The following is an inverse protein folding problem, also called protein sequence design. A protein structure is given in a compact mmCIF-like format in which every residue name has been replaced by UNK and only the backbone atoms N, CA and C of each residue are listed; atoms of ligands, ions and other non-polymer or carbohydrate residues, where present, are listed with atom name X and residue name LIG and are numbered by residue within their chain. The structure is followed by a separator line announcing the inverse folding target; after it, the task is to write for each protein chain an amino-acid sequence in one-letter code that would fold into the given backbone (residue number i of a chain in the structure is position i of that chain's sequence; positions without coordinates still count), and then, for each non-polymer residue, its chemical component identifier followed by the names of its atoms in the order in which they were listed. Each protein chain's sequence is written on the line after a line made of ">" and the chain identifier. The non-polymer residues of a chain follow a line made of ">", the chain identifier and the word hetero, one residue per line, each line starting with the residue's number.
data_IF_840589261172
#
_entry.id   IF_840589261172
#
_cell.length_a   1.000
_cell.length_b   1.000
_cell.length_c   1.000
_cell.angle_alpha   90.00
_cell.angle_beta   90.00
_cell.angle_gamma   90.00
#
_symmetry.space_group_name_H-M   'P 1'
#
loop_
_entity.id
_entity.type
_entity.pdbx_description
1 polymer ?
#
# COMPACT_ATOMS: atom_id res chain seq x y z
N UNK A 1 -51.69 25.39 -32.56
CA UNK A 1 -50.96 25.91 -33.98
C UNK A 1 -49.95 26.03 -34.49
N UNK A 2 -49.13 24.82 -34.78
CA UNK A 2 -49.02 25.57 -36.28
C UNK A 2 -47.30 26.54 -36.16
N UNK A 3 -46.39 26.13 -37.15
CA UNK A 3 -46.21 25.17 -38.07
C UNK A 3 -44.68 24.84 -37.97
N UNK A 4 -44.53 23.71 -39.36
CA UNK A 4 -43.03 22.96 -39.34
C UNK A 4 -42.21 23.95 -40.35
N UNK A 5 -40.45 23.41 -40.45
CA UNK A 5 -40.09 23.89 -41.36
C UNK A 5 -39.31 22.50 -41.80
N UNK A 6 -38.54 22.43 -42.78
CA UNK A 6 -37.68 21.47 -43.36
C UNK A 6 -37.28 21.51 -44.65
N UNK A 7 -36.02 21.14 -45.66
CA UNK A 7 -35.28 20.15 -45.22
C UNK A 7 -33.40 20.16 -45.58
N UNK A 8 -32.75 19.22 -45.42
CA UNK A 8 -31.59 19.25 -46.51
C UNK A 8 -30.21 17.87 -46.33
N UNK A 9 -30.93 17.28 -46.79
CA UNK A 9 -29.84 15.84 -46.65
C UNK A 9 -29.11 16.19 -47.70
N UNK A 10 -27.67 15.38 -46.99
CA UNK A 10 -27.18 14.49 -48.09
C UNK A 10 -26.19 12.99 -47.91
N UNK A 11 -26.43 12.26 -48.75
CA UNK A 11 -25.97 10.85 -48.41
C UNK A 11 -24.41 10.70 -49.00
N UNK A 12 -24.04 9.92 -48.34
CA UNK A 12 -22.94 9.53 -49.21
C UNK A 12 -22.56 8.03 -48.69
N UNK A 13 -22.99 7.15 -49.81
CA UNK A 13 -22.77 5.66 -50.20
C UNK A 13 -22.11 5.42 -51.15
N UNK A 14 -21.01 4.37 -51.22
CA UNK A 14 -20.64 3.48 -52.30
C UNK A 14 -18.90 3.56 -52.21
N UNK A 15 -18.41 2.13 -52.22
CA UNK A 15 -18.89 0.69 -52.31
C UNK A 15 -17.54 -0.30 -51.81
N UNK A 16 -17.81 -1.38 -51.74
CA UNK A 16 -17.06 -2.34 -51.99
C UNK A 16 -15.71 -3.09 -52.26
N UNK A 17 -16.17 -4.43 -51.81
CA UNK A 17 -14.89 -5.34 -52.47
C UNK A 17 -13.51 -5.85 -51.88
N UNK A 18 -13.54 -6.17 -51.22
CA UNK A 18 -11.81 -7.19 -50.91
C UNK A 18 -12.15 -8.45 -49.85
N UNK A 19 -13.05 -9.52 -50.71
CA UNK A 19 -12.63 -10.73 -49.93
C UNK A 19 -11.46 -11.33 -50.58
N UNK A 20 -10.55 -12.22 -49.50
CA UNK A 20 -9.93 -12.81 -49.42
C UNK A 20 -9.70 -14.40 -48.42
N UNK A 21 -10.72 -15.15 -48.82
CA UNK A 21 -10.30 -16.50 -47.88
C UNK A 21 -9.28 -17.11 -48.54
N UNK A 22 -8.31 -17.76 -47.73
CA UNK A 22 -7.71 -18.63 -47.49
C UNK A 22 -7.18 -19.20 -46.79
N UNK A 23 -7.75 -21.14 -46.65
CA UNK A 23 -7.35 -21.97 -45.79
C UNK A 23 -5.84 -22.24 -45.04
N UNK A 24 -5.49 -22.18 -43.76
CA UNK A 24 -3.44 -23.10 -44.03
C UNK A 24 -3.84 -23.14 -42.46
N UNK A 25 -3.32 -23.83 -41.56
CA UNK A 25 -2.20 -24.32 -40.67
C UNK A 25 -2.38 -23.65 -39.36
N UNK A 26 -2.12 -24.42 -38.42
CA UNK A 26 -2.18 -24.14 -37.24
C UNK A 26 -0.84 -23.18 -36.82
N UNK A 27 -1.05 -22.94 -35.50
CA UNK A 27 0.21 -21.88 -34.86
C UNK A 27 -0.01 -21.28 -33.85
N UNK A 28 -0.35 -22.11 -32.08
CA UNK A 28 -0.46 -21.20 -31.24
C UNK A 28 0.54 -20.57 -31.10
N UNK A 29 -0.07 -18.99 -31.21
CA UNK A 29 1.22 -17.52 -30.62
C UNK A 29 0.92 -16.82 -29.50
N UNK A 30 0.88 -17.77 -27.97
CA UNK A 30 0.95 -17.02 -26.73
C UNK A 30 0.48 -15.82 -27.02
N UNK A 31 -0.43 -14.93 -27.39
CA UNK A 31 -0.38 -13.53 -27.17
C UNK A 31 0.19 -13.12 -25.43
N UNK A 32 1.25 -12.31 -25.60
CA UNK A 32 2.02 -11.98 -24.93
C UNK A 32 1.59 -10.46 -23.76
N UNK A 33 0.44 -10.43 -22.86
CA UNK A 33 -0.45 -9.58 -22.56
C UNK A 33 0.82 -8.60 -22.27
N UNK A 34 0.71 -6.76 -22.56
CA UNK A 34 1.97 -6.31 -22.24
C UNK A 34 2.11 -6.21 -20.88
N UNK A 35 3.54 -6.61 -20.37
CA UNK A 35 3.73 -6.68 -18.87
C UNK A 35 3.66 -5.35 -18.85
N UNK A 36 2.50 -4.91 -17.16
CA UNK A 36 2.39 -3.71 -16.66
C UNK A 36 3.41 -3.23 -15.99
N UNK A 37 4.01 -2.57 -16.77
CA UNK A 37 5.28 -1.62 -16.88
C UNK A 37 5.26 -0.50 -15.78
N UNK A 38 4.48 -0.20 -16.06
CA UNK A 38 4.04 1.05 -14.86
C UNK A 38 4.57 1.11 -13.16
N UNK A 39 3.49 -0.23 -12.79
CA UNK A 39 3.97 -0.23 -11.51
C UNK A 39 5.46 -0.60 -10.84
N UNK A 40 6.44 -1.24 -11.85
CA UNK A 40 7.81 -1.40 -11.82
C UNK A 40 8.44 -0.62 -12.00
N UNK A 41 8.00 0.42 -13.10
CA UNK A 41 8.83 1.48 -13.11
C UNK A 41 9.00 2.51 -11.84
N UNK A 42 8.04 2.75 -11.18
CA UNK A 42 7.92 3.72 -9.63
C UNK A 42 9.34 3.34 -8.97
N UNK A 43 9.36 1.91 -8.96
CA UNK A 43 10.21 1.73 -7.95
C UNK A 43 11.36 0.81 -8.46
N UNK A 44 11.83 1.59 -9.48
CA UNK A 44 13.39 1.77 -9.94
C UNK A 44 14.17 2.43 -9.22
N UNK A 45 15.25 1.55 -8.45
CA UNK A 45 16.26 2.28 -7.79
C UNK A 45 16.25 1.63 -6.58
N UNK A 46 17.16 1.95 -5.50
CA UNK A 46 17.55 0.93 -4.13
C UNK A 46 15.92 1.01 -3.35
N UNK A 47 16.02 0.06 -2.73
CA UNK A 47 14.93 -0.29 -2.11
C UNK A 47 14.36 0.82 -0.74
N UNK A 48 15.26 1.17 -0.40
CA UNK A 48 15.12 2.47 1.04
C UNK A 48 16.75 3.86 0.68
N UNK A 49 16.30 4.75 1.22
CA UNK A 49 17.24 5.51 1.26
C UNK A 49 16.82 6.38 2.48
N UNK A 50 18.07 7.01 2.81
CA UNK A 50 17.86 6.89 4.57
C UNK A 50 17.82 6.59 5.77
N UNK A 51 18.10 6.82 7.13
CA UNK A 51 18.12 6.10 8.33
C UNK A 51 16.99 5.67 8.64
N UNK A 52 17.04 4.42 9.53
CA UNK A 52 15.46 4.34 10.32
C UNK A 52 15.93 4.47 11.60
N UNK A 53 15.62 5.48 12.26
CA UNK A 53 15.32 4.97 14.18
C UNK A 53 14.58 3.87 14.76
N UNK A 54 15.45 3.52 15.76
CA UNK A 54 14.51 2.38 16.14
C UNK A 54 13.02 2.51 16.61
N UNK A 55 12.65 3.51 17.27
CA UNK A 55 11.43 4.32 17.68
C UNK A 55 11.03 4.86 16.35
N UNK A 56 11.16 5.01 15.02
CA UNK A 56 10.21 5.78 14.18
C UNK A 56 8.74 5.06 13.72
N UNK A 57 8.18 6.01 13.31
CA UNK A 57 6.90 5.37 12.94
C UNK A 57 6.80 5.44 11.36
N UNK A 58 6.22 4.35 11.36
CA UNK A 58 6.41 3.42 9.76
C UNK A 58 4.79 4.11 8.77
N UNK A 59 4.67 4.68 8.26
CA UNK A 59 3.78 4.93 7.45
C UNK A 59 3.63 3.94 6.21
N UNK A 60 2.84 3.12 5.90
CA UNK A 60 3.31 2.26 4.53
C UNK A 60 2.43 2.99 3.67
N UNK A 61 2.75 1.55 2.56
CA UNK A 61 2.30 2.16 0.92
C UNK A 61 0.95 2.21 1.22
N UNK A 62 0.08 3.14 0.76
CA UNK A 62 -1.21 3.12 0.52
C UNK A 62 -2.15 2.98 1.52
N UNK A 63 -1.54 3.56 2.93
CA UNK A 63 -1.88 3.22 4.09
C UNK A 63 -1.82 4.37 4.80
N UNK A 64 -3.23 5.06 5.80
CA UNK A 64 -3.10 6.24 6.95
C UNK A 64 -2.23 5.74 8.11
N UNK A 65 -1.73 6.56 8.82
CA UNK A 65 -1.30 6.68 10.28
C UNK A 65 -1.89 7.48 11.63
N UNK A 66 -2.49 7.30 12.42
CA UNK A 66 -2.51 8.33 13.29
C UNK A 66 -2.12 9.19 13.97
N UNK A 67 -1.61 10.58 14.06
CA UNK A 67 -1.00 11.19 15.19
C UNK A 67 -1.41 11.65 16.35
N UNK A 68 -0.80 11.91 17.09
CA UNK A 68 -0.56 13.10 18.49
C UNK A 68 -1.96 14.03 17.65
N UNK A 69 -2.79 14.90 18.92
CA UNK A 69 -3.24 15.63 18.44
C UNK A 69 -4.29 15.37 17.41
N UNK A 70 -4.88 14.09 17.09
CA UNK A 70 -6.01 13.92 16.53
C UNK A 70 -5.81 13.71 14.90
N UNK A 71 -4.28 14.00 14.32
CA UNK A 71 -4.32 14.13 12.98
C UNK A 71 -3.93 12.67 12.27
N UNK A 72 -3.36 13.14 10.92
CA UNK A 72 -2.47 11.57 10.72
C UNK A 72 -1.89 11.60 9.35
N UNK A 73 -1.66 10.94 8.57
CA UNK A 73 -0.72 11.07 7.65
C UNK A 73 -0.69 9.75 6.56
N UNK A 74 -0.96 9.70 5.48
CA UNK A 74 -0.69 8.95 4.58
C UNK A 74 0.49 8.93 3.62
N UNK A 75 0.93 7.84 3.42
CA UNK A 75 1.91 7.40 2.12
C UNK A 75 1.41 6.84 0.88
N UNK A 76 0.93 7.79 0.12
CA UNK A 76 -0.13 8.13 -1.24
C UNK A 76 0.90 7.41 -2.65
N UNK A 77 2.29 7.90 -2.62
CA UNK A 77 2.90 7.41 -3.81
C UNK A 77 4.73 7.41 -3.45
N UNK A 78 5.34 6.72 -3.64
CA UNK A 78 6.50 5.99 -4.06
C UNK A 78 7.45 6.32 -5.41
N UNK A 79 8.24 7.20 -5.57
CA UNK A 79 9.32 7.42 -6.87
C UNK A 79 10.46 7.44 -6.56
N UNK A 80 11.12 6.73 -7.33
CA UNK A 80 12.38 6.38 -7.63
C UNK A 80 12.92 7.04 -8.84
N UNK A 81 14.45 7.65 -9.03
CA UNK A 81 14.79 7.73 -9.79
C UNK A 81 16.44 7.04 -10.62
N UNK A 82 16.07 5.60 -9.91
CA UNK A 82 17.45 5.05 -9.66
C UNK A 82 18.23 5.30 -8.67
N UNK A 83 18.64 6.41 -8.46
CA UNK A 83 19.41 6.99 -7.27
C UNK A 83 18.98 7.56 -5.88
N UNK A 84 17.88 8.34 -6.31
CA UNK A 84 17.23 8.76 -5.23
C UNK A 84 15.58 8.24 -4.91
N UNK A 85 15.06 8.36 -3.53
CA UNK A 85 13.89 8.37 -3.30
C UNK A 85 12.73 9.34 -3.01
N UNK A 86 11.91 9.97 -3.59
CA UNK A 86 11.25 10.49 -2.81
C UNK A 86 9.66 9.93 -3.05
N UNK A 87 8.75 10.43 -1.65
CA UNK A 87 7.29 10.05 -1.35
C UNK A 87 7.02 11.15 -1.27
N UNK A 88 5.40 10.77 -1.92
CA UNK A 88 3.65 11.97 -1.68
C UNK A 88 3.67 11.25 -0.28
N UNK A 89 3.48 11.79 0.73
CA UNK A 89 2.56 12.26 1.82
C UNK A 89 1.32 13.20 1.86
N UNK A 90 0.29 12.54 2.85
CA UNK A 90 -1.09 13.39 2.50
C UNK A 90 -1.20 14.04 3.77
N UNK A 91 -2.03 14.75 4.14
CA UNK A 91 -2.05 14.68 5.74
C UNK A 91 -3.47 14.44 5.70
N UNK A 92 -3.95 13.91 7.35
CA UNK A 92 -5.19 12.54 7.79
C UNK A 92 -4.71 11.40 7.60
N UNK A 93 -5.74 10.38 8.26
CA UNK A 93 -5.34 9.01 8.54
C UNK A 93 -6.04 8.71 7.38
N UNK A 94 -6.64 9.24 7.05
CA UNK A 94 -8.19 8.40 5.37
C UNK A 94 -7.68 9.38 4.68
N UNK A 95 -7.91 8.77 3.75
CA UNK A 95 -8.12 9.31 2.17
C UNK A 95 -9.25 10.51 1.94
N UNK A 96 -9.12 11.80 2.25
CA UNK A 96 -10.23 12.98 1.32
C UNK A 96 -9.73 13.80 0.41
N UNK A 97 -10.37 14.27 -0.59
CA UNK A 97 -10.23 15.44 -1.54
C UNK A 97 -10.16 16.65 -0.55
N UNK A 98 -9.37 17.07 -1.55
CA UNK A 98 -8.47 18.35 -1.20
C UNK A 98 -7.56 18.52 0.08
N UNK A 99 -7.65 17.37 0.28
CA UNK A 99 -6.16 17.24 1.88
C UNK A 99 -4.63 17.77 1.00
N UNK A 100 -4.23 18.48 2.14
CA UNK A 100 -2.61 18.87 1.81
C UNK A 100 -1.83 17.92 1.27
N UNK A 101 -0.88 18.11 0.56
CA UNK A 101 0.30 16.87 0.52
C UNK A 101 1.42 17.37 -0.07
N UNK A 102 2.27 16.78 0.56
CA UNK A 102 3.95 16.92 0.77
C UNK A 102 4.48 15.74 -0.41
N UNK A 103 5.74 16.70 -0.94
CA UNK A 103 6.39 15.44 -1.60
C UNK A 103 7.44 16.04 -0.54
N UNK A 104 8.18 14.97 0.05
CA UNK A 104 9.38 14.42 0.70
C UNK A 104 10.40 13.73 0.30
N UNK A 105 11.77 14.21 0.55
CA UNK A 105 13.18 13.59 0.68
C UNK A 105 13.63 13.48 2.21
N UNK A 106 14.40 12.05 2.27
CA UNK A 106 14.62 12.00 3.83
C UNK A 106 15.48 13.13 3.86
N UNK A 107 15.18 13.69 4.91
CA UNK A 107 16.23 14.84 5.90
C UNK A 107 14.80 16.25 5.84
N UNK A 108 13.80 16.06 5.08
CA UNK A 108 12.84 16.34 4.60
C UNK A 108 12.00 16.48 6.21
N UNK A 109 11.22 17.71 6.74
CA UNK A 109 9.95 17.80 7.33
C UNK A 109 8.48 17.78 7.20
N UNK A 110 7.59 17.34 8.14
CA UNK A 110 6.19 17.65 7.33
C UNK A 110 5.85 17.92 8.71
N UNK A 111 4.55 19.11 8.62
CA UNK A 111 4.04 19.24 10.23
C UNK A 111 2.68 19.12 9.95
N UNK A 112 2.11 17.60 10.90
CA UNK A 112 0.44 17.55 10.86
C UNK A 112 0.26 18.08 11.80
N UNK A 113 -0.78 18.80 11.78
CA UNK A 113 -2.31 19.28 12.85
C UNK A 113 -1.15 19.93 13.91
N UNK A 114 -0.29 20.59 13.17
CA UNK A 114 0.65 21.50 14.45
C UNK A 114 2.12 20.52 14.90
N UNK A 115 2.09 19.47 14.75
CA UNK A 115 3.40 18.51 14.89
C UNK A 115 4.06 18.11 14.19
N UNK A 116 5.48 18.75 14.35
CA UNK A 116 6.06 18.22 13.33
C UNK A 116 7.07 17.06 13.12
N UNK A 117 7.20 16.53 12.26
CA UNK A 117 7.89 15.16 12.00
C UNK A 117 9.05 14.91 10.91
N UNK A 118 9.88 14.64 11.40
CA UNK A 118 11.34 14.60 10.71
C UNK A 118 11.18 12.92 9.36
N UNK A 119 11.33 13.46 8.48
CA UNK A 119 11.43 12.21 7.54
C UNK A 119 12.71 11.44 7.68
N UNK A 120 12.73 10.19 8.00
CA UNK A 120 14.22 9.90 8.22
C UNK A 120 14.30 9.00 7.18
N UNK A 121 13.44 7.97 6.55
CA UNK A 121 13.78 6.89 5.67
C UNK A 121 12.65 7.04 4.29
N UNK A 122 13.09 6.72 2.94
CA UNK A 122 11.62 6.31 2.20
C UNK A 122 11.87 5.11 1.96
N UNK A 123 11.20 3.94 2.13
CA UNK A 123 11.10 2.93 0.72
C UNK A 123 10.36 2.81 0.01
N UNK A 124 10.27 1.56 -0.65
CA UNK A 124 9.44 1.45 -1.97
C UNK A 124 7.55 1.20 -0.64
N UNK A 125 7.99 0.24 0.18
CA UNK A 125 6.72 0.23 1.10
C UNK A 125 6.27 0.95 2.22
N UNK A 126 7.32 1.69 2.69
CA UNK A 126 7.04 2.99 3.74
C UNK A 126 7.80 4.36 3.62
N UNK A 127 7.10 5.20 4.39
CA UNK A 127 7.80 5.85 4.71
C UNK A 127 8.29 5.93 6.43
N UNK A 128 9.54 6.54 6.99
CA UNK A 128 9.50 6.64 8.66
C UNK A 128 9.59 8.05 9.10
N UNK A 129 9.18 8.38 9.73
CA UNK A 129 9.06 9.26 10.08
C UNK A 129 9.50 9.80 11.70
N UNK A 130 10.21 10.50 12.59
CA UNK A 130 10.29 10.79 13.90
C UNK A 130 9.74 11.91 13.77
N UNK A 131 9.59 12.16 15.25
CA UNK A 131 8.54 13.32 15.85
C UNK A 131 9.80 14.13 16.44
N UNK A 132 9.71 15.13 16.54
CA UNK A 132 10.61 15.86 17.02
C UNK A 132 10.30 16.62 17.94
N UNK A 133 9.07 16.32 18.72
CA UNK A 133 8.80 17.02 20.21
C UNK A 133 8.95 15.87 20.96
N UNK A 134 9.44 15.75 22.43
CA UNK A 134 9.80 14.54 22.99
C UNK A 134 8.32 14.08 23.67
N UNK A 135 7.44 15.27 23.45
CA UNK A 135 6.05 15.24 23.99
C UNK A 135 5.23 13.87 23.01
N UNK A 136 5.71 14.06 21.81
CA UNK A 136 4.94 13.59 20.55
C UNK A 136 5.19 12.45 20.80
N UNK A 137 6.58 12.08 21.11
CA UNK A 137 7.32 10.62 20.95
C UNK A 137 7.16 9.95 22.66
N UNK A 138 6.74 10.20 23.21
CA UNK A 138 5.66 9.97 24.66
C UNK A 138 4.85 9.54 24.34
N UNK A 139 3.77 10.59 24.07
CA UNK A 139 2.35 10.13 23.59
C UNK A 139 2.55 8.94 22.74
N UNK A 140 3.12 8.70 21.39
CA UNK A 140 3.17 7.01 20.81
C UNK A 140 3.95 6.37 21.46
N UNK A 141 4.73 6.55 22.66
CA UNK A 141 5.67 5.40 23.00
C UNK A 141 4.68 4.76 24.42
N UNK A 142 3.41 5.69 24.80
CA UNK A 142 2.41 5.10 25.75
C UNK A 142 2.15 3.95 25.94
N UNK A 143 2.12 2.81 26.70
CA UNK A 143 2.09 2.26 26.75
C UNK A 143 0.39 1.73 26.83
N UNK A 144 -0.51 1.24 26.27
CA UNK A 144 -1.98 0.91 25.92
C UNK A 144 -2.59 0.27 27.20
N UNK A 145 -3.57 0.56 27.95
CA UNK A 145 -4.31 0.20 28.93
C UNK A 145 -4.07 -1.53 29.19
N UNK A 146 -4.62 -2.26 27.78
CA UNK A 146 -4.75 -3.54 27.28
C UNK A 146 -3.92 -3.96 26.07
N UNK A 147 -3.67 -5.22 26.06
CA UNK A 147 -2.75 -5.12 24.77
C UNK A 147 -3.85 -6.54 24.43
N UNK A 148 -4.97 -6.84 24.63
CA UNK A 148 -6.54 -7.33 23.63
C UNK A 148 -6.94 -6.01 22.88
N UNK A 149 -7.37 -6.55 21.54
CA UNK A 149 -8.24 -5.61 20.79
C UNK A 149 -9.41 -5.78 21.03
N UNK A 150 -10.05 -4.42 21.38
CA UNK A 150 -11.69 -4.09 21.62
C UNK A 150 -11.93 -3.85 20.52
N UNK A 151 -11.23 -3.33 19.22
CA UNK A 151 -11.88 -2.84 17.99
C UNK A 151 -12.09 -1.23 17.48
N UNK A 152 -11.89 -1.04 16.44
CA UNK A 152 -12.62 1.05 16.28
C UNK A 152 -11.35 1.44 16.95
N UNK A 153 -11.67 2.74 16.95
CA UNK A 153 -10.37 3.66 17.07
C UNK A 153 -10.34 3.49 19.04
N UNK A 154 -10.62 2.31 19.50
CA UNK A 154 -10.04 1.67 20.90
C UNK A 154 -8.66 1.38 20.85
N UNK A 155 -8.63 0.11 19.93
CA UNK A 155 -7.40 0.14 19.31
C UNK A 155 -6.54 1.23 19.12
N UNK A 156 -6.22 2.38 18.82
CA UNK A 156 -5.50 3.12 17.93
C UNK A 156 -4.14 3.33 19.02
N UNK A 157 -4.31 3.18 20.31
CA UNK A 157 -2.70 2.42 20.91
C UNK A 157 -2.13 1.33 20.38
N UNK A 158 -2.85 0.60 20.18
CA UNK A 158 -2.23 -0.90 19.53
C UNK A 158 -1.49 -0.51 17.90
N UNK A 159 -2.33 0.59 17.13
CA UNK A 159 -2.16 0.44 16.03
C UNK A 159 -0.98 1.45 15.82
N UNK A 160 -0.94 2.76 16.38
CA UNK A 160 -0.35 3.80 15.87
C UNK A 160 0.66 4.34 17.17
N UNK A 161 1.60 3.38 17.16
CA UNK A 161 2.16 3.18 18.28
C UNK A 161 4.17 2.91 17.73
N UNK A 162 4.91 3.63 19.09
CA UNK A 162 6.29 2.85 18.86
C UNK A 162 6.63 2.65 20.11
N UNK A 163 5.80 2.15 21.02
CA UNK A 163 6.38 1.47 21.94
C UNK A 163 6.20 0.08 21.50
N UNK A 164 7.80 -0.29 22.62
CA UNK A 164 8.43 -1.96 21.80
C UNK A 164 7.31 -2.80 22.28
N UNK A 165 6.54 -2.60 23.38
CA UNK A 165 5.60 -3.98 23.86
C UNK A 165 4.71 -4.47 23.04
N UNK A 166 4.43 -3.34 22.45
CA UNK A 166 2.95 -3.50 21.49
C UNK A 166 3.94 -4.33 19.92
N UNK A 167 4.98 -2.76 19.68
CA UNK A 167 5.60 -3.84 18.66
C UNK A 167 6.06 -5.54 18.50
N UNK A 168 6.66 -5.78 19.77
CA UNK A 168 6.52 -7.11 19.99
C UNK A 168 5.57 -8.03 20.15
N UNK A 169 4.59 -7.44 20.50
CA UNK A 169 3.20 -8.16 21.07
C UNK A 169 2.38 -8.71 19.21
N UNK A 170 2.30 -7.41 18.51
CA UNK A 170 1.95 -7.42 17.41
C UNK A 170 2.81 -8.71 16.64
N UNK A 171 4.33 -8.62 16.39
CA UNK A 171 5.42 -9.09 15.78
C UNK A 171 5.35 -10.45 15.89
N UNK A 172 4.66 -11.00 17.65
CA UNK A 172 5.12 -12.68 17.94
C UNK A 172 3.21 -12.69 17.65
N UNK A 173 2.27 -12.15 16.87
CA UNK A 173 1.44 -12.67 16.47
C UNK A 173 1.68 -13.68 14.94
N UNK A 174 2.78 -13.27 13.75
CA UNK A 174 3.32 -13.49 12.66
C UNK A 174 3.99 -14.80 12.87
N UNK A 175 4.38 -16.02 11.74
CA UNK A 175 5.07 -16.53 12.25
C UNK A 175 6.75 -16.46 12.26
N UNK A 176 7.67 -17.38 12.77
CA UNK A 176 9.25 -17.18 13.03
C UNK A 176 9.79 -16.68 11.64
N UNK A 177 11.03 -16.14 11.97
CA UNK A 177 11.84 -15.87 10.04
C UNK A 177 12.29 -16.94 9.47
N UNK A 178 11.68 -17.03 8.01
CA UNK A 178 11.95 -17.54 7.12
C UNK A 178 10.82 -18.79 7.12
N UNK A 179 10.00 -18.67 7.95
CA UNK A 179 8.31 -19.33 8.04
C UNK A 179 7.23 -18.45 7.22
N UNK A 180 6.24 -19.16 6.61
CA UNK A 180 4.87 -18.55 5.37
C UNK A 180 4.05 -18.39 6.25
N UNK A 181 3.34 -17.33 6.22
CA UNK A 181 1.65 -17.00 5.99
C UNK A 181 1.53 -17.19 5.19
N UNK A 182 0.48 -18.03 4.78
CA UNK A 182 -0.87 -18.11 3.58
C UNK A 182 -2.26 -16.98 3.83
N UNK A 183 -1.85 -16.47 3.10
CA UNK A 183 -3.37 -15.00 2.71
C UNK A 183 -4.24 -15.96 2.00
N UNK A 184 -5.59 -16.41 2.49
CA UNK A 184 -6.38 -17.24 1.75
C UNK A 184 -6.98 -15.69 0.80
N UNK A 185 -7.12 -15.95 -0.31
CA UNK A 185 -7.68 -15.23 -1.87
C UNK A 185 -9.56 -14.71 -1.16
N UNK A 186 -9.89 -14.26 -2.67
CA UNK A 186 -11.31 -14.41 -2.58
C UNK A 186 -12.18 -13.62 -1.13
N UNK A 187 -11.39 -12.11 -0.63
CA UNK A 187 -12.30 -12.28 1.03
C UNK A 187 -11.71 -13.07 2.42
N UNK A 188 -10.44 -13.71 2.27
CA UNK A 188 -10.09 -14.15 3.28
C UNK A 188 -9.49 -13.12 4.34
N UNK A 189 -9.94 -12.63 5.51
CA UNK A 189 -9.46 -12.26 6.60
C UNK A 189 -8.93 -12.68 7.77
N UNK A 190 -7.33 -12.27 7.80
CA UNK A 190 -6.62 -12.93 8.96
C UNK A 190 -6.54 -12.01 10.00
N UNK A 191 -6.71 -11.93 10.97
CA UNK A 191 -7.08 -11.46 12.64
C UNK A 191 -5.52 -11.66 12.86
N UNK A 192 -5.26 -10.18 14.29
CA UNK A 192 -4.55 -11.16 15.38
C UNK A 192 -4.88 -10.04 16.13
N UNK A 193 -3.63 -10.54 17.38
CA UNK A 193 -4.55 -9.99 18.83
C UNK A 193 -4.50 -8.58 18.86
N UNK A 194 -3.41 -7.78 18.59
CA UNK A 194 -3.46 -6.40 18.60
C UNK A 194 -4.37 -5.64 17.68
N UNK A 195 -5.19 -5.59 17.24
CA UNK A 195 -6.33 -5.27 16.21
C UNK A 195 -6.21 -5.32 14.88
N UNK A 196 -5.08 -5.57 14.35
CA UNK A 196 -4.26 -5.68 12.83
C UNK A 196 -5.34 -7.14 12.18
N UNK A 197 -5.52 -6.62 10.76
CA UNK A 197 -5.92 -7.24 9.79
C UNK A 197 -5.89 -7.49 8.80
N UNK A 198 -5.19 -8.56 8.21
CA UNK A 198 -4.72 -8.63 6.86
C UNK A 198 -5.58 -9.36 5.78
N UNK A 199 -6.32 -9.27 4.31
CA UNK A 199 -6.86 -8.91 3.30
C UNK A 199 -6.40 -9.12 1.93
N UNK A 200 -5.98 -10.35 1.42
CA UNK A 200 -6.19 -10.30 -0.36
C UNK A 200 -7.30 -9.45 -1.09
N UNK A 201 -6.95 -8.96 -1.09
CA UNK A 201 -7.84 -7.66 -2.05
C UNK A 201 -8.38 -8.52 -3.60
N UNK A 202 -7.43 -8.63 -4.35
CA UNK A 202 -7.65 -9.54 -5.63
C UNK A 202 -6.27 -10.46 -5.63
N UNK A 203 -5.93 -11.51 -6.41
CA UNK A 203 -5.35 -12.37 -7.20
C UNK A 203 -5.95 -12.15 -8.20
N UNK A 204 -4.45 -12.20 -9.38
CA UNK A 204 -4.57 -12.44 -10.82
C UNK A 204 -3.21 -13.57 -11.02
N UNK A 205 -3.25 -14.38 -11.04
CA UNK A 205 -2.69 -15.25 -11.36
C UNK A 205 -2.22 -15.29 -12.64
N UNK A 206 -2.60 -14.89 -13.96
CA UNK A 206 -2.33 -14.80 -15.24
C UNK A 206 -1.06 -13.83 -15.51
N UNK A 207 -1.28 -12.53 -14.64
CA UNK A 207 -0.24 -11.62 -14.52
C UNK A 207 0.84 -11.11 -14.02
N UNK A 208 0.36 -12.33 -12.62
CA UNK A 208 1.13 -12.49 -11.55
C UNK A 208 1.21 -11.48 -10.27
N UNK A 209 0.36 -11.55 -10.41
CA UNK A 209 0.19 -10.41 -9.15
C UNK A 209 -0.66 -10.00 -8.15
N UNK A 210 -0.91 -9.69 -6.80
CA UNK A 210 -2.07 -9.77 -6.18
C UNK A 210 -2.31 -8.41 -5.75
N UNK A 211 -3.01 -7.96 -4.71
CA UNK A 211 -3.66 -6.53 -4.17
C UNK A 211 -3.46 -7.63 -2.63
N UNK A 212 -2.95 -6.50 -1.36
CA UNK A 212 -2.74 -6.83 -0.05
C UNK A 212 -3.13 -5.55 0.29
N UNK A 213 -4.20 -6.24 1.35
CA UNK A 213 -4.61 -4.35 2.27
C UNK A 213 -4.50 -4.91 3.67
N UNK A 214 -4.30 -3.98 4.63
CA UNK A 214 -3.97 -4.17 5.82
C UNK A 214 -5.00 -3.23 6.37
N UNK A 215 -5.82 -3.53 7.63
CA UNK A 215 -6.74 -2.51 8.38
C UNK A 215 -5.98 -2.98 9.73
N UNK A 216 -6.61 -1.56 10.41
CA UNK A 216 -6.27 -1.54 12.06
C UNK A 216 -6.63 -0.14 12.51
N UNK A 217 -7.36 -0.54 13.67
CA UNK A 217 -8.35 0.30 13.92
C UNK A 217 -9.47 1.35 13.41
N UNK A 218 -10.13 0.44 12.90
CA UNK A 218 -11.04 0.87 10.93
C UNK A 218 -10.45 1.96 10.50
N UNK A 219 -9.08 2.22 10.10
CA UNK A 219 -8.44 2.86 9.10
C UNK A 219 -7.33 2.25 8.46
N UNK A 220 -7.37 2.19 6.98
CA UNK A 220 -6.80 1.02 6.28
C UNK A 220 -5.05 1.66 6.37
N UNK A 221 -3.97 0.95 6.66
CA UNK A 221 -2.61 1.10 7.78
C UNK A 221 -1.39 0.00 6.37
N UNK A 222 -2.41 -0.44 5.37
CA UNK A 222 -1.88 -0.32 4.11
C UNK A 222 -2.38 -0.79 2.70
N UNK A 223 -2.50 -0.62 1.85
CA UNK A 223 -2.51 -1.44 0.48
C UNK A 223 -1.64 -1.13 -0.89
N UNK A 224 -0.84 -2.58 -0.91
CA UNK A 224 0.36 -2.72 -1.52
C UNK A 224 -0.82 -3.76 -2.51
N UNK A 225 -0.60 -2.68 -4.13
CA UNK A 225 -1.12 -3.26 -5.15
C UNK A 225 -0.13 -3.79 -5.92
N UNK A 226 -0.34 -4.25 -7.14
CA UNK A 226 0.53 -5.32 -7.98
C UNK A 226 1.74 -5.73 -7.57
N UNK A 227 1.42 -6.40 -5.93
CA UNK A 227 2.57 -7.41 -5.56
C UNK A 227 2.68 -8.34 -6.41
N UNK A 228 4.45 -8.79 -6.97
CA UNK A 228 4.76 -9.91 -6.91
C UNK A 228 5.65 -11.02 -6.40
N UNK A 229 5.97 -12.10 -7.03
CA UNK A 229 6.85 -13.02 -6.24
C UNK A 229 7.98 -12.25 -6.26
N UNK A 230 8.82 -11.77 -5.03
CA UNK A 230 9.97 -10.85 -4.55
C UNK A 230 9.77 -10.25 -4.03
N UNK A 231 8.38 -9.44 -4.18
CA UNK A 231 8.24 -7.80 -3.54
C UNK A 231 8.34 -7.82 -1.91
N UNK A 232 8.79 -6.72 -1.26
CA UNK A 232 9.13 -6.27 0.20
C UNK A 232 7.51 -6.07 0.70
N UNK A 233 7.41 -6.66 2.06
CA UNK A 233 6.02 -5.52 2.20
C UNK A 233 6.06 -5.71 4.00
N UNK A 234 5.65 -4.64 4.77
CA UNK A 234 5.63 -4.70 6.45
C UNK A 234 4.22 -4.79 7.00
N UNK A 235 4.17 -5.12 7.61
CA UNK A 235 3.02 -5.40 8.44
C UNK A 235 3.52 -5.56 10.20
N UNK A 236 2.94 -4.43 10.82
CA UNK A 236 3.24 -4.46 12.34
C UNK A 236 5.20 -4.27 12.50
N UNK A 237 5.53 -3.14 12.17
CA UNK A 237 7.17 -3.76 12.41
C UNK A 237 7.68 -4.72 11.36
N UNK A 238 7.01 -6.04 11.26
CA UNK A 238 7.55 -7.13 10.47
C UNK A 238 8.22 -7.18 9.04
N UNK A 239 8.96 -7.86 8.72
CA UNK A 239 9.47 -7.59 7.27
C UNK A 239 8.91 -9.11 6.66
N UNK A 240 8.53 -9.23 5.37
CA UNK A 240 8.23 -10.10 4.37
C UNK A 240 8.17 -9.90 3.17
N UNK A 241 8.59 -11.11 2.16
CA UNK A 241 9.02 -11.12 1.12
C UNK A 241 7.79 -12.07 0.41
N UNK A 242 7.03 -11.81 -0.45
CA UNK A 242 5.99 -12.65 -1.11
C UNK A 242 7.15 -13.23 -1.61
N UNK A 243 5.99 -14.66 -1.28
CA UNK A 243 6.66 -15.97 -1.99
C UNK A 243 6.46 -16.63 -3.02
N UNK A 244 5.30 -16.77 -2.89
CA UNK A 244 3.79 -17.13 -4.02
C UNK A 244 2.90 -16.66 -4.07
N UNK A 245 2.38 -16.74 -5.28
CA UNK A 245 0.94 -16.49 -5.95
C UNK A 245 0.34 -17.66 -6.16
N UNK A 246 -0.82 -17.82 -5.92
CA UNK A 246 -1.53 -19.01 -6.18
C UNK A 246 -3.09 -18.63 -6.23
N UNK A 247 -3.73 -19.65 -7.21
CA UNK A 247 -5.30 -19.40 -6.92
C UNK A 247 -6.17 -18.65 -6.05
N UNK A 248 -5.59 -19.59 -5.52
CA UNK A 248 -6.09 -20.09 -3.44
C UNK A 248 -5.83 -18.58 -2.66
N UNK A 249 -4.28 -18.00 -2.88
CA UNK A 249 -3.82 -17.53 -2.08
C UNK A 249 -2.10 -16.64 -2.36
N UNK A 250 -2.11 -16.05 -1.29
CA UNK A 250 -0.91 -14.79 -1.38
C UNK A 250 0.24 -15.49 -0.41
N UNK A 251 1.26 -15.92 -0.83
CA UNK A 251 2.14 -16.71 0.46
C UNK A 251 3.03 -15.52 0.93
N UNK A 252 3.34 -15.58 1.73
CA UNK A 252 4.80 -14.22 2.52
C UNK A 252 5.25 -14.91 3.13
N UNK A 253 6.50 -14.81 3.19
CA UNK A 253 7.66 -15.14 4.18
C UNK A 253 8.12 -13.84 5.40
N UNK A 254 8.67 -14.24 5.97
CA UNK A 254 8.64 -13.21 7.32
C UNK A 254 10.53 -13.46 7.03
N UNK A 255 11.30 -12.55 6.73
CA UNK A 255 12.56 -11.85 6.43
C UNK A 255 13.11 -11.02 7.37
N UNK A 256 12.29 -10.34 8.25
CA UNK A 256 12.84 -9.39 9.67
C UNK A 256 13.20 -10.63 10.72
N UNK A 257 13.92 -10.46 11.34
CA UNK A 257 13.86 -11.14 13.17
C UNK A 257 12.29 -11.05 13.76
#
# INVERSE_FOLDING_TARGET
>A
MSRYHIAGSALALLTLAGCGSSSGGGGDKPTTAPASTQAAAKDKGPVCVGETPQDGLHVLRGGGFQLPGGGGVQYAEARADGTTRKAILREGAQYQSGQHQWTVEPGAQVTVSGHVYAVRQICSYRVVLEPQAAEDRAALAAAPKTMESAGGSADAPLCFTINPGVLAAAAAGFPAKGKELSLVGNGGVQRFPTGLSLTVSYLDTEAGTAGLAANCAAIPVASYEDVRVGDPVQFAGVMFKVSALTEEAVRITRSSA
#
